data_IF_359004910147
#
_entry.id   IF_359004910147
#
_cell.length_a   1.000
_cell.length_b   1.000
_cell.length_c   1.000
_cell.angle_alpha   90.00
_cell.angle_beta   90.00
_cell.angle_gamma   90.00
#
_symmetry.space_group_name_H-M   'P 1'
#
loop_
_entity.id
_entity.type
_entity.pdbx_description
1 polymer ?
#
# COMPACT_ATOMS: atom_id res chain seq x y z
N UNK A 1 1.93 -29.18 -11.53
CA UNK A 1 2.90 -29.86 -10.42
C UNK A 1 2.85 -29.14 -9.25
N UNK A 2 2.84 -29.79 -8.17
CA UNK A 2 2.38 -29.07 -6.59
C UNK A 2 4.02 -28.49 -6.29
N UNK A 3 3.97 -26.92 -6.47
CA UNK A 3 5.19 -26.45 -6.30
C UNK A 3 5.72 -27.19 -4.55
N UNK A 4 7.12 -26.77 -4.68
CA UNK A 4 7.85 -26.86 -3.12
C UNK A 4 7.31 -26.41 -2.16
N UNK A 5 7.12 -26.88 -0.81
CA UNK A 5 7.19 -26.16 0.03
C UNK A 5 7.46 -24.31 0.35
N UNK A 6 8.53 -24.47 -0.04
CA UNK A 6 10.10 -23.09 -0.03
C UNK A 6 9.35 -22.72 -1.09
N UNK A 7 8.55 -23.00 -2.14
CA UNK A 7 7.82 -21.78 -3.48
C UNK A 7 6.51 -21.72 -3.11
N UNK A 8 6.03 -22.51 -2.20
CA UNK A 8 4.25 -21.67 -1.74
C UNK A 8 5.08 -20.84 -0.85
N UNK A 9 5.89 -21.04 -0.32
CA UNK A 9 5.55 -19.97 0.81
C UNK A 9 6.56 -18.35 0.02
N UNK A 10 7.49 -18.54 -0.88
CA UNK A 10 7.61 -17.05 -1.26
C UNK A 10 6.69 -16.88 -2.34
N UNK A 11 5.61 -17.78 -2.90
CA UNK A 11 4.36 -17.13 -3.72
C UNK A 11 3.46 -16.44 -3.11
N UNK A 12 3.00 -17.09 -1.24
CA UNK A 12 2.56 -16.23 -0.68
C UNK A 12 3.15 -14.46 0.08
N UNK A 13 4.18 -14.20 -0.65
CA UNK A 13 4.63 -12.86 0.34
C UNK A 13 4.19 -11.91 -0.65
N UNK A 14 4.53 -10.88 -0.33
CA UNK A 14 3.81 -9.80 -0.67
C UNK A 14 4.17 -8.52 -0.31
N UNK A 15 5.31 -7.75 -1.03
CA UNK A 15 6.05 -6.64 -0.40
C UNK A 15 5.67 -4.77 -1.15
N UNK A 16 5.07 -4.30 -0.72
CA UNK A 16 4.66 -3.12 -1.06
C UNK A 16 5.48 -1.95 0.44
N UNK A 17 5.65 -0.62 -0.70
CA UNK A 17 5.29 0.67 -0.08
C UNK A 17 4.39 1.57 -0.28
N UNK A 18 3.59 2.28 0.63
CA UNK A 18 2.92 2.91 0.25
C UNK A 18 3.77 4.61 -0.30
N UNK A 19 3.41 5.30 -1.34
CA UNK A 19 4.04 6.25 -1.78
C UNK A 19 2.99 7.67 -2.05
N UNK A 20 3.06 8.40 -1.44
CA UNK A 20 2.06 9.93 -1.71
C UNK A 20 2.51 10.97 -1.32
N UNK A 21 1.86 12.17 -1.56
CA UNK A 21 2.52 13.41 -1.65
C UNK A 21 1.90 13.66 0.34
N UNK A 22 2.62 14.43 0.99
CA UNK A 22 2.12 15.11 2.34
C UNK A 22 0.80 14.87 2.29
N UNK A 23 0.75 14.95 3.68
CA UNK A 23 -0.86 15.05 3.56
C UNK A 23 -2.14 14.53 2.77
N UNK A 24 -1.74 13.77 1.86
CA UNK A 24 -3.10 12.79 1.03
C UNK A 24 -3.73 11.58 1.92
N UNK A 25 -2.75 11.29 3.26
CA UNK A 25 -3.57 10.39 4.26
C UNK A 25 -2.65 9.01 4.26
N UNK A 26 -1.49 9.14 4.02
CA UNK A 26 -0.68 7.69 3.66
C UNK A 26 -0.51 7.07 5.17
N UNK A 27 -0.43 7.45 6.56
CA UNK A 27 -0.29 7.08 7.87
C UNK A 27 -1.73 6.94 7.88
N UNK A 28 -3.11 7.48 7.73
CA UNK A 28 -3.60 7.50 8.01
C UNK A 28 -4.31 5.76 7.09
N UNK A 29 -4.14 5.36 6.02
CA UNK A 29 -3.96 4.23 5.27
C UNK A 29 -2.99 3.32 6.24
N UNK A 30 -2.01 3.18 6.37
CA UNK A 30 -1.43 2.55 6.39
C UNK A 30 -1.29 2.17 8.08
N UNK A 31 -2.35 2.93 9.28
CA UNK A 31 -3.26 2.04 9.79
C UNK A 31 -4.46 1.42 9.83
N UNK A 32 -5.26 1.85 8.40
CA UNK A 32 -6.05 1.11 8.18
C UNK A 32 -5.59 -0.29 7.54
N UNK A 33 -4.62 -0.42 6.89
CA UNK A 33 -4.15 -1.41 6.30
C UNK A 33 -3.99 -2.86 7.54
N UNK A 34 -3.20 -1.72 8.42
CA UNK A 34 -2.95 -3.07 10.01
C UNK A 34 -3.96 -3.58 10.34
N UNK A 35 -5.39 -2.45 10.64
CA UNK A 35 -6.92 -2.90 11.49
C UNK A 35 -7.03 -4.00 10.77
N UNK A 36 -7.31 -4.11 9.03
CA UNK A 36 -7.42 -4.90 7.92
C UNK A 36 -7.12 -6.23 8.40
N UNK A 37 -5.55 -5.95 8.29
CA UNK A 37 -4.70 -7.34 8.34
C UNK A 37 -4.78 -7.71 9.65
N UNK A 38 -5.43 -7.46 10.75
CA UNK A 38 -5.71 -7.56 12.38
C UNK A 38 -4.69 -7.53 12.95
N UNK A 39 -3.57 -6.99 12.16
CA UNK A 39 -2.28 -6.73 13.32
C UNK A 39 -2.32 -5.85 14.13
N UNK A 40 -3.64 -4.50 14.21
CA UNK A 40 -3.99 -3.80 14.95
C UNK A 40 -5.59 -4.11 15.77
N UNK A 41 -5.93 -3.66 16.72
CA UNK A 41 -7.42 -3.85 16.88
C UNK A 41 -8.24 -2.68 17.06
N UNK A 42 -6.83 -1.72 17.07
CA UNK A 42 -7.72 -0.06 16.71
C UNK A 42 -7.01 0.47 16.27
N UNK A 43 -7.12 1.39 14.62
CA UNK A 43 -6.55 2.04 14.45
C UNK A 43 -6.30 3.39 15.00
N UNK A 44 -4.89 4.17 15.03
CA UNK A 44 -4.49 5.43 15.60
C UNK A 44 -5.68 6.67 14.11
N UNK A 45 -5.04 7.85 14.94
CA UNK A 45 -5.61 9.16 14.21
C UNK A 45 -3.91 9.84 14.02
N UNK A 46 -4.09 10.23 13.15
CA UNK A 46 -2.72 11.39 13.17
C UNK A 46 -2.69 13.10 13.59
N UNK A 47 -4.60 13.08 13.90
CA UNK A 47 -4.97 14.26 14.15
C UNK A 47 -5.12 14.48 15.72
N UNK A 48 -4.42 15.92 15.92
CA UNK A 48 -4.78 16.85 17.28
C UNK A 48 -3.87 16.79 18.22
N UNK A 49 -3.50 17.83 18.47
CA UNK A 49 -3.22 18.96 19.81
C UNK A 49 -3.80 17.91 20.55
N UNK A 50 -3.73 16.86 21.87
CA UNK A 50 -4.19 16.52 22.24
C UNK A 50 -5.67 15.12 22.33
N UNK A 51 -5.44 14.12 21.44
CA UNK A 51 -5.66 12.76 21.22
C UNK A 51 -4.69 11.75 21.56
N UNK A 52 -4.93 11.28 22.84
CA UNK A 52 -3.93 10.18 23.40
C UNK A 52 -3.90 8.98 22.70
N UNK A 53 -4.22 9.03 21.48
CA UNK A 53 -3.92 7.84 20.52
C UNK A 53 -3.34 7.97 19.08
N UNK A 54 -1.85 8.05 19.28
CA UNK A 54 -0.73 7.90 18.03
C UNK A 54 -0.74 6.75 16.79
N UNK A 55 -0.38 7.50 15.28
CA UNK A 55 -0.71 6.46 15.06
C UNK A 55 0.86 5.16 15.05
N UNK A 56 0.41 3.91 15.07
CA UNK A 56 1.41 3.10 15.29
C UNK A 56 2.64 3.12 14.24
N UNK A 57 2.30 3.31 12.91
CA UNK A 57 3.61 3.81 12.43
C UNK A 57 4.69 4.91 13.07
N UNK A 58 4.08 5.54 13.50
CA UNK A 58 4.67 6.98 13.97
C UNK A 58 5.25 6.29 15.24
N UNK A 59 6.50 5.37 15.62
CA UNK A 59 7.08 5.17 16.63
C UNK A 59 8.53 6.13 17.19
N UNK A 60 8.84 6.78 16.38
CA UNK A 60 9.97 8.00 16.89
C UNK A 60 9.07 8.72 17.45
N UNK A 61 10.02 9.64 18.65
CA UNK A 61 9.29 10.79 19.74
C UNK A 61 9.06 11.93 18.70
N UNK A 62 10.05 11.79 17.47
CA UNK A 62 9.92 13.42 16.44
C UNK A 62 9.04 13.23 15.67
N UNK A 63 8.37 11.80 15.34
CA UNK A 63 7.49 11.57 14.28
C UNK A 63 5.59 11.85 15.11
N UNK A 64 5.60 11.43 16.26
CA UNK A 64 4.93 11.66 17.16
C UNK A 64 4.38 13.37 17.51
N UNK A 65 5.60 14.02 17.75
CA UNK A 65 5.57 15.91 18.14
C UNK A 65 5.41 16.50 16.69
N UNK A 66 5.68 16.23 15.29
CA UNK A 66 5.39 16.67 14.47
C UNK A 66 4.30 15.95 13.69
N UNK A 67 3.69 14.80 13.92
CA UNK A 67 2.64 14.32 13.69
C UNK A 67 2.82 13.78 11.81
N UNK A 68 4.13 13.58 11.87
CA UNK A 68 4.95 13.49 10.49
C UNK A 68 5.29 11.90 10.31
N UNK A 69 5.33 11.24 9.40
CA UNK A 69 6.04 9.64 9.72
C UNK A 69 8.06 10.36 8.69
N UNK A 70 8.91 10.16 9.44
CA UNK A 70 10.42 10.74 9.62
C UNK A 70 10.78 9.46 8.73
N UNK A 71 10.63 8.45 9.32
CA UNK A 71 11.71 6.82 9.22
C UNK A 71 10.69 5.98 8.12
N UNK A 72 11.12 5.14 7.47
CA UNK A 72 10.29 3.71 7.30
C UNK A 72 10.16 3.04 8.11
N UNK A 73 9.10 2.49 8.40
CA UNK A 73 8.43 1.69 9.40
C UNK A 73 8.61 0.32 8.30
N UNK A 74 8.97 -0.54 9.06
CA UNK A 74 8.72 -2.16 7.99
C UNK A 74 7.43 -3.03 9.23
N UNK A 75 6.65 -3.23 8.45
CA UNK A 75 5.43 -4.06 9.21
C UNK A 75 4.98 -5.08 8.53
N UNK A 76 4.96 -6.24 9.25
CA UNK A 76 4.47 -7.39 8.73
C UNK A 76 3.21 -8.07 9.00
N UNK A 77 2.34 -8.27 8.53
CA UNK A 77 0.92 -9.33 8.91
C UNK A 77 0.86 -10.06 7.84
N UNK A 78 -0.17 -11.01 8.62
CA UNK A 78 -0.70 -11.94 7.63
C UNK A 78 -2.28 -11.00 6.94
N UNK A 79 -2.54 -11.85 5.77
CA UNK A 79 -4.16 -11.03 5.24
C UNK A 79 -4.32 -11.75 3.97
N UNK A 80 -5.63 -12.75 3.78
CA UNK A 80 -6.23 -13.87 3.24
C UNK A 80 -5.10 -15.12 3.38
N UNK A 81 -4.70 -15.39 2.54
CA UNK A 81 -3.52 -16.68 2.19
C UNK A 81 -2.23 -15.82 2.15
N UNK A 82 -1.71 -14.93 1.78
CA UNK A 82 -0.65 -13.91 1.89
C UNK A 82 -0.16 -13.52 3.18
N UNK A 83 1.55 -13.50 3.25
CA UNK A 83 2.12 -13.02 4.25
C UNK A 83 2.74 -11.33 3.54
N UNK A 84 2.01 -10.23 4.04
CA UNK A 84 2.53 -8.61 3.79
C UNK A 84 3.44 -8.33 4.71
N UNK A 85 4.06 -7.81 3.75
CA UNK A 85 5.25 -7.05 3.87
C UNK A 85 4.72 -5.44 3.47
N UNK A 86 4.69 -4.86 4.45
CA UNK A 86 4.60 -2.91 4.26
C UNK A 86 5.75 -2.28 4.71
N UNK A 87 6.36 -1.78 3.57
CA UNK A 87 6.93 -0.75 3.80
C UNK A 87 6.23 0.93 4.08
N UNK A 88 6.35 1.17 4.77
CA UNK A 88 5.78 2.84 4.79
C UNK A 88 6.59 3.54 4.86
N UNK A 89 7.07 4.33 3.99
CA UNK A 89 7.85 5.45 3.31
C UNK A 89 7.42 6.92 4.05
N UNK A 90 8.51 7.80 4.58
CA UNK A 90 8.58 9.20 4.58
C UNK A 90 7.87 10.32 3.54
N UNK A 91 6.91 10.67 3.67
CA UNK A 91 6.51 11.57 3.09
C UNK A 91 6.78 12.70 2.48
N UNK A 92 7.06 13.26 3.57
CA UNK A 92 7.84 15.03 3.35
C UNK A 92 9.19 14.71 2.40
N UNK A 93 9.20 15.90 1.91
CA UNK A 93 10.87 15.94 0.87
C UNK A 93 11.91 15.89 1.41
N UNK A 94 12.43 16.56 2.85
CA UNK A 94 13.42 16.29 3.79
C UNK A 94 13.89 15.02 4.02
N UNK A 95 13.13 13.65 3.27
CA UNK A 95 13.41 12.40 3.66
C UNK A 95 13.48 11.86 2.22
N UNK A 96 13.61 11.99 1.41
CA UNK A 96 13.70 11.77 -0.13
C UNK A 96 14.63 10.19 -0.16
N UNK A 97 15.63 10.45 0.27
CA UNK A 97 16.42 9.83 -0.14
C UNK A 97 16.04 8.01 0.63
N UNK A 98 15.91 7.87 2.03
CA UNK A 98 14.94 6.99 2.44
C UNK A 98 13.85 6.29 1.96
N UNK A 99 13.08 7.30 1.47
CA UNK A 99 11.83 6.87 0.15
C UNK A 99 12.68 6.19 -0.45
N UNK A 100 13.42 7.11 -1.91
CA UNK A 100 13.89 6.00 -3.06
C UNK A 100 14.43 4.38 -2.44
N UNK A 101 15.49 4.77 -1.12
CA UNK A 101 15.98 3.33 -1.07
C UNK A 101 14.97 2.36 -0.53
N UNK A 102 14.24 2.62 -0.24
CA UNK A 102 12.99 1.43 0.49
C UNK A 102 12.32 1.09 -0.85
N UNK A 103 12.26 1.91 -1.74
CA UNK A 103 11.38 1.70 -3.08
C UNK A 103 12.60 0.52 -3.93
N UNK A 104 13.49 0.51 -3.40
CA UNK A 104 14.70 -0.68 -4.28
C UNK A 104 14.16 -1.96 -3.50
N UNK A 105 13.57 -1.99 -2.19
CA UNK A 105 13.11 -3.05 -1.55
C UNK A 105 11.91 -3.92 -1.60
N UNK A 106 11.10 -3.71 -2.77
CA UNK A 106 9.68 -3.53 -2.95
C UNK A 106 9.50 -4.27 -3.92
N UNK A 107 8.24 -4.72 -3.87
CA UNK A 107 7.51 -5.71 -5.42
C UNK A 107 6.74 -5.00 -6.56
N UNK A 108 5.83 -3.76 -5.34
CA UNK A 108 5.00 -3.02 -5.68
C UNK A 108 4.35 -1.82 -4.74
N UNK A 109 3.85 -0.85 -5.38
CA UNK A 109 3.59 0.54 -4.51
C UNK A 109 2.06 0.50 -4.50
N UNK A 110 1.67 1.06 -3.76
CA UNK A 110 0.54 1.49 -3.29
C UNK A 110 0.64 3.33 -3.57
N UNK A 111 0.17 3.90 -4.37
CA UNK A 111 0.05 5.52 -4.29
C UNK A 111 -1.61 5.63 -3.91
N UNK A 112 -0.89 6.86 -3.44
CA UNK A 112 -2.15 7.62 -3.12
C UNK A 112 -2.52 8.77 -2.69
N UNK A 113 -3.80 9.69 -3.30
CA UNK A 113 -4.12 10.71 -3.92
C UNK A 113 -4.82 11.10 -2.97
N UNK A 114 -4.74 12.86 -2.50
CA UNK A 114 -5.95 13.45 -1.87
C UNK A 114 -6.70 13.55 -3.51
N UNK A 115 -8.20 12.92 -3.41
CA UNK A 115 -9.08 13.55 -4.05
C UNK A 115 -9.91 14.86 -4.56
N UNK A 116 -9.39 15.71 -3.98
CA UNK A 116 -9.94 17.04 -3.51
C UNK A 116 -8.77 17.68 -4.18
N UNK A 117 -7.30 17.33 -4.36
CA UNK A 117 -6.20 17.94 -4.54
C UNK A 117 -5.52 17.14 -6.31
N UNK A 118 -6.08 16.29 -6.67
CA UNK A 118 -5.70 15.80 -7.51
C UNK A 118 -3.50 14.69 -7.37
N UNK A 119 -3.21 15.14 -9.01
CA UNK A 119 -1.36 14.64 -8.75
C UNK A 119 -0.25 15.67 -8.20
N UNK A 120 -0.02 15.78 -7.04
CA UNK A 120 1.15 17.11 -6.28
C UNK A 120 2.67 16.28 -7.18
N UNK A 121 2.95 17.15 -6.45
CA UNK A 121 4.94 16.96 -7.20
C UNK A 121 5.48 16.16 -6.33
N UNK A 122 4.90 15.83 -5.21
CA UNK A 122 5.79 14.50 -4.76
C UNK A 122 5.59 13.44 -5.34
N UNK A 123 3.79 13.49 -5.70
CA UNK A 123 3.22 12.18 -6.96
C UNK A 123 4.43 11.93 -7.92
N UNK A 124 4.76 13.18 -8.26
CA UNK A 124 5.68 13.00 -9.74
C UNK A 124 6.81 12.69 -9.88
N UNK A 125 7.28 12.99 -8.55
CA UNK A 125 9.06 12.75 -8.40
C UNK A 125 9.01 11.22 -7.97
N UNK A 126 8.04 11.03 -7.38
CA UNK A 126 7.52 8.85 -6.60
C UNK A 126 7.79 8.33 -7.53
N UNK A 127 6.92 8.35 -8.77
CA UNK A 127 6.08 7.66 -9.97
C UNK A 127 7.80 7.93 -10.83
N UNK A 128 8.45 9.12 -10.71
CA UNK A 128 9.82 8.83 -12.06
C UNK A 128 10.74 8.05 -11.31
N UNK A 129 10.98 7.65 -9.37
CA UNK A 129 11.55 6.91 -8.96
C UNK A 129 11.33 5.21 -9.39
N UNK A 130 9.76 5.14 -9.26
CA UNK A 130 9.22 3.42 -9.39
C UNK A 130 9.36 2.77 -10.96
N UNK A 131 9.11 4.27 -11.67
CA UNK A 131 9.35 3.39 -13.41
C UNK A 131 10.75 3.10 -13.59
N UNK A 132 12.31 3.56 -13.07
CA UNK A 132 13.39 3.19 -13.36
C UNK A 132 13.11 1.49 -12.88
N UNK A 133 12.33 0.98 -12.80
CA UNK A 133 12.26 -0.38 -12.17
C UNK A 133 10.71 -0.95 -12.86
N UNK A 134 10.18 -0.43 -13.56
CA UNK A 134 8.91 -0.66 -14.00
C UNK A 134 7.99 -1.55 -12.85
N UNK A 135 8.36 -0.56 -11.93
CA UNK A 135 7.65 -1.13 -10.48
C UNK A 135 5.79 -1.29 -10.20
N UNK A 136 5.16 -2.35 -10.49
CA UNK A 136 3.48 -2.29 -10.46
C UNK A 136 2.87 -1.10 -9.57
N UNK A 137 1.82 -0.55 -9.53
CA UNK A 137 1.50 0.61 -8.91
C UNK A 137 -0.26 0.30 -8.87
N UNK A 138 -0.43 0.20 -7.62
CA UNK A 138 -1.86 0.51 -7.40
C UNK A 138 -2.50 1.82 -6.82
N UNK A 139 -3.85 2.50 -7.47
CA UNK A 139 -3.72 4.17 -6.68
C UNK A 139 -5.09 3.68 -5.83
N UNK A 140 -4.76 4.52 -5.07
CA UNK A 140 -6.16 5.20 -4.25
C UNK A 140 -6.41 6.19 -3.83
N UNK A 141 -7.39 6.89 -4.74
CA UNK A 141 -8.11 7.80 -4.69
C UNK A 141 -8.59 8.61 -3.04
N UNK A 142 -8.20 9.13 -2.23
CA UNK A 142 -8.54 9.05 -0.69
C UNK A 142 -9.44 10.31 -0.56
N UNK A 143 -10.30 10.63 0.86
CA UNK A 143 -10.88 11.58 0.62
C UNK A 143 -12.08 11.93 0.27
N UNK A 144 -13.03 10.58 0.03
CA UNK A 144 -14.30 11.00 -0.48
C UNK A 144 -15.24 11.31 0.36
N UNK A 145 -14.74 11.57 1.94
CA UNK A 145 -15.84 12.34 2.94
C UNK A 145 -15.45 13.68 2.75
N UNK A 146 -15.07 14.19 1.57
CA UNK A 146 -15.05 15.42 1.59
C UNK A 146 -15.16 16.08 0.20
N UNK A 147 -15.51 16.92 -0.68
CA UNK A 147 -15.37 17.30 -1.51
C UNK A 147 -14.28 17.54 -2.34
N UNK A 148 -14.37 16.70 -3.46
CA UNK A 148 -13.68 15.88 -4.30
C UNK A 148 -13.39 16.60 -5.86
N UNK A 149 -12.54 16.93 -6.76
CA UNK A 149 -12.41 17.18 -7.76
C UNK A 149 -13.75 15.73 -8.42
N UNK A 150 -13.84 16.30 -9.77
CA UNK A 150 -14.59 15.37 -10.76
C UNK A 150 -13.50 14.05 -11.31
N UNK A 151 -13.97 12.82 -10.70
CA UNK A 151 -13.20 11.65 -10.54
C UNK A 151 -13.04 11.51 -12.28
N UNK A 152 -13.42 12.12 -13.04
CA UNK A 152 -12.99 10.84 -14.65
C UNK A 152 -12.05 12.50 -14.96
N UNK A 153 -12.00 13.35 -14.65
CA UNK A 153 -10.78 14.68 -14.40
C UNK A 153 -9.47 14.00 -13.80
N UNK A 154 -9.93 13.19 -12.52
CA UNK A 154 -8.29 13.31 -11.83
C UNK A 154 -8.03 12.03 -12.29
N UNK A 155 -8.71 10.78 -13.03
CA UNK A 155 -8.22 9.76 -13.92
C UNK A 155 -7.29 10.64 -15.11
N UNK A 156 -8.05 11.45 -16.27
CA UNK A 156 -7.02 12.01 -16.82
C UNK A 156 -5.72 12.55 -16.65
N UNK A 157 -5.87 13.19 -15.20
CA UNK A 157 -4.55 13.81 -14.73
C UNK A 157 -3.78 13.10 -14.32
N UNK A 158 -4.01 11.91 -13.74
CA UNK A 158 -2.90 10.75 -14.17
C UNK A 158 -2.94 10.37 -14.87
N UNK A 159 -3.31 9.83 -16.01
CA UNK A 159 -2.95 9.70 -16.88
C UNK A 159 -1.57 10.41 -18.07
N UNK A 160 -2.17 11.72 -17.90
CA UNK A 160 -1.94 12.82 -18.60
C UNK A 160 -0.07 13.01 -17.97
N UNK A 161 -0.37 13.45 -16.66
CA UNK A 161 0.77 13.46 -15.86
C UNK A 161 1.68 12.63 -15.37
N UNK A 162 1.12 11.51 -14.75
CA UNK A 162 2.24 10.18 -14.19
C UNK A 162 2.38 9.33 -15.52
N UNK A 163 1.97 9.38 -16.95
CA UNK A 163 1.74 8.28 -18.30
C UNK A 163 1.59 7.26 -17.81
N UNK A 164 0.99 6.82 -16.56
CA UNK A 164 0.23 5.40 -16.54
C UNK A 164 -1.46 5.44 -16.87
N UNK A 165 -2.00 4.16 -17.42
CA UNK A 165 -3.14 4.03 -17.83
C UNK A 165 -4.26 3.86 -16.47
N UNK A 166 -5.27 4.54 -16.45
CA UNK A 166 -6.05 4.47 -15.25
C UNK A 166 -7.06 3.19 -15.64
N UNK A 167 -7.13 2.07 -14.44
CA UNK A 167 -8.05 0.83 -14.71
C UNK A 167 -8.44 1.49 -13.77
N UNK A 168 -10.05 1.91 -13.42
CA UNK A 168 -10.91 2.13 -12.51
C UNK A 168 -11.48 0.36 -11.92
N UNK A 169 -11.46 0.28 -10.69
CA UNK A 169 -12.08 -0.73 -10.24
C UNK A 169 -13.56 -0.92 -9.47
N UNK A 170 -13.35 0.61 -8.49
CA UNK A 170 -14.32 1.24 -7.87
C UNK A 170 -14.91 2.26 -8.41
N UNK A 171 -15.95 2.82 -8.44
CA UNK A 171 -16.40 3.89 -8.97
C UNK A 171 -17.23 4.85 -7.78
N UNK A 172 -17.05 5.82 -7.12
CA UNK A 172 -17.60 6.78 -6.05
C UNK A 172 -19.09 7.33 -6.67
N UNK A 173 -19.71 7.14 -5.20
CA UNK A 173 -21.30 7.72 -5.46
C UNK A 173 -21.79 9.02 -4.94
N UNK A 174 -21.25 9.64 -5.14
CA UNK A 174 -21.20 10.91 -4.45
C UNK A 174 -20.36 11.32 -3.96
N UNK A 175 -20.08 12.45 -2.67
CA UNK A 175 -18.63 12.96 -2.10
C UNK A 175 -19.27 13.71 -1.40
N UNK A 176 -17.97 14.33 0.01
CA UNK A 176 -18.28 14.72 0.68
C UNK A 176 -19.70 14.46 1.70
N UNK A 177 -20.65 15.32 2.34
CA UNK A 177 -21.73 15.42 2.85
C UNK A 177 -22.41 13.63 1.87
N UNK A 178 -22.63 14.05 0.40
CA UNK A 178 -23.56 12.93 -0.37
C UNK A 178 -22.74 11.90 -0.52
N UNK A 179 -21.67 11.83 0.05
CA UNK A 179 -21.10 10.26 0.02
C UNK A 179 -21.62 9.24 -0.30
N UNK A 180 -22.38 7.97 -0.43
CA UNK A 180 -23.03 6.96 -0.02
C UNK A 180 -21.82 5.94 -0.40
N UNK A 181 -21.00 5.52 -0.95
CA UNK A 181 -20.27 4.37 -1.21
C UNK A 181 -20.01 4.37 -2.68
N UNK A 182 -19.15 3.44 -2.70
CA UNK A 182 -18.74 2.81 -3.96
C UNK A 182 -18.91 1.91 -4.64
N UNK A 183 -19.31 1.85 -6.29
CA UNK A 183 -19.72 0.69 -6.66
C UNK A 183 -18.81 0.09 -7.47
N UNK A 184 -18.42 -1.22 -7.13
CA UNK A 184 -17.76 -2.32 -7.68
C UNK A 184 -17.83 -2.59 -9.43
N UNK A 185 -17.05 -1.97 -10.32
CA UNK A 185 -17.46 -2.57 -11.68
C UNK A 185 -17.27 -3.75 -12.13
N UNK A 186 -16.50 -4.79 -11.48
CA UNK A 186 -16.07 -6.16 -12.03
C UNK A 186 -17.09 -7.15 -11.44
N UNK A 187 -17.22 -6.81 -10.04
CA UNK A 187 -18.47 -7.67 -9.33
C UNK A 187 -19.58 -6.93 -9.60
N UNK A 188 -20.13 -6.44 -10.16
CA UNK A 188 -21.56 -5.59 -10.44
C UNK A 188 -22.63 -5.67 -8.96
N UNK A 189 -21.25 -4.33 -7.91
CA UNK A 189 -21.65 -4.71 -6.59
C UNK A 189 -21.55 -3.11 -5.80
N UNK A 190 -22.70 -2.56 -5.16
CA UNK A 190 -22.38 -1.73 -4.63
C UNK A 190 -22.38 -0.91 -2.69
N UNK A 191 -21.16 -1.12 -2.45
CA UNK A 191 -20.57 -1.17 -1.51
C UNK A 191 -21.56 -0.04 -0.57
N UNK A 192 -22.18 0.11 0.37
CA UNK A 192 -22.64 1.62 0.92
C UNK A 192 -21.68 2.38 2.18
N UNK A 193 -21.32 3.27 1.61
CA UNK A 193 -20.73 3.67 3.04
C UNK A 193 -21.64 4.10 4.01
N UNK A 194 -21.24 3.66 5.33
CA UNK A 194 -22.25 4.35 6.74
C UNK A 194 -21.52 5.11 7.86
N UNK A 195 -21.77 6.67 7.76
CA UNK A 195 -20.69 7.41 8.13
C UNK A 195 -20.83 6.83 10.19
N UNK A 196 -19.11 6.52 10.49
CA UNK A 196 -19.14 6.63 11.59
C UNK A 196 -17.17 6.71 12.05
N UNK A 197 -17.19 6.58 13.41
CA UNK A 197 -15.91 6.77 13.70
C UNK A 197 -15.07 5.83 13.46
N UNK A 198 -14.41 5.51 12.16
CA UNK A 198 -14.00 4.96 11.53
C UNK A 198 -12.66 4.31 12.48
N UNK A 199 -12.83 3.70 13.71
CA UNK A 199 -11.59 3.15 14.44
C UNK A 199 -11.85 1.57 14.51
N UNK A 200 -13.13 1.21 14.09
CA UNK A 200 -12.73 -0.16 13.49
C UNK A 200 -13.63 -0.74 12.41
N UNK A 201 -13.62 -1.63 11.98
CA UNK A 201 -14.42 -2.43 10.78
C UNK A 201 -15.65 -2.74 11.73
N UNK A 202 -16.19 -2.00 10.26
CA UNK A 202 -17.55 -2.30 9.97
C UNK A 202 -18.66 -3.12 9.16
N UNK A 203 -19.66 -3.63 9.32
CA UNK A 203 -20.30 -4.31 8.41
C UNK A 203 -20.55 -3.60 7.08
N UNK A 204 -20.40 -3.80 6.16
CA UNK A 204 -20.72 -2.90 4.72
C UNK A 204 -21.67 -3.41 3.93
N UNK A 205 -23.04 -2.69 4.00
CA UNK A 205 -24.46 -3.05 3.43
C UNK A 205 -24.04 -2.88 1.70
N UNK A 206 -24.32 -4.76 0.80
CA UNK A 206 -24.23 -4.73 -0.39
C UNK A 206 -25.13 -4.56 -1.24
N UNK A 207 -25.79 -4.26 -2.22
CA UNK A 207 -26.90 -4.38 -3.35
C UNK A 207 -25.77 -4.50 -4.59
N UNK A 208 -26.54 -5.78 -5.14
CA UNK A 208 -26.26 -6.23 -5.92
C UNK A 208 -26.65 -6.05 -7.48
N UNK A 209 -26.31 -5.29 -8.74
CA UNK A 209 -27.00 -5.15 -9.82
C UNK A 209 -27.12 -3.73 -9.89
N UNK A 210 -26.17 -2.79 -11.18
CA UNK A 210 -26.22 -1.47 -11.49
C UNK A 210 -27.70 -1.12 -11.70
N UNK A 211 -28.58 -2.05 -11.96
CA UNK A 211 -30.14 -1.78 -12.33
C UNK A 211 -31.60 -2.22 -11.37
N UNK A 212 -30.66 -2.78 -9.94
CA UNK A 212 -31.26 -2.99 -8.55
C UNK A 212 -31.97 -1.55 -8.59
N UNK A 213 -33.78 -1.97 -8.40
CA UNK A 213 -34.13 -0.64 -7.37
C UNK A 213 -34.06 -0.75 -5.74
N UNK A 214 -33.22 -1.23 -5.07
CA UNK A 214 -32.57 -1.68 -4.19
C UNK A 214 -31.79 -0.68 -4.01
N UNK A 215 -30.76 -0.23 -5.01
CA UNK A 215 -29.83 0.75 -5.08
C UNK A 215 -30.45 2.05 -5.22
N UNK A 216 -31.15 2.07 -6.08
CA UNK A 216 -32.27 3.59 -6.22
C UNK A 216 -32.36 4.09 -4.79
N UNK A 217 -33.41 3.01 -3.71
CA UNK A 217 -33.70 3.61 -2.73
C UNK A 217 -32.51 3.71 -1.62
N UNK A 218 -31.61 3.47 -1.97
CA UNK A 218 -30.63 3.11 -0.85
C UNK A 218 -29.98 4.42 -1.05
N UNK A 219 -29.13 4.84 -2.42
CA UNK A 219 -28.83 5.93 -2.55
C UNK A 219 -29.50 7.51 -3.02
N UNK A 220 -30.73 7.28 -3.22
CA UNK A 220 -31.39 8.36 -4.21
C UNK A 220 -31.59 8.18 -5.31
N UNK A 221 -32.57 8.16 -6.47
CA UNK A 221 -32.56 8.14 -7.55
C UNK A 221 -31.80 9.33 -8.21
N UNK A 222 -31.65 10.56 -7.95
CA UNK A 222 -31.02 11.03 -8.87
C UNK A 222 -29.34 10.32 -8.56
N UNK A 223 -28.83 9.80 -7.57
CA UNK A 223 -27.20 9.40 -7.36
C UNK A 223 -27.38 8.51 -8.46
N UNK A 224 -27.95 7.76 -8.08
CA UNK A 224 -28.21 6.31 -8.59
C UNK A 224 -27.92 6.49 -10.43
N UNK A 225 -29.17 7.69 -10.47
CA UNK A 225 -29.18 7.72 -12.19
C UNK A 225 -27.70 8.21 -13.04
N UNK A 226 -26.90 9.42 -11.66
CA UNK A 226 -25.38 9.42 -12.06
C UNK A 226 -25.19 8.51 -12.35
N UNK A 227 -24.74 7.56 -11.54
CA UNK A 227 -23.46 6.45 -11.71
C UNK A 227 -23.49 5.92 -12.86
N UNK A 228 -25.01 5.45 -12.69
CA UNK A 228 -25.14 5.07 -14.14
C UNK A 228 -24.88 5.46 -15.39
N UNK A 229 -24.68 6.69 -15.85
CA UNK A 229 -24.71 8.30 -16.56
C UNK A 229 -22.91 7.99 -16.76
N UNK A 230 -22.20 7.94 -15.53
CA UNK A 230 -20.77 7.62 -15.42
C UNK A 230 -20.38 6.84 -15.57
N UNK A 231 -20.49 5.68 -15.12
CA UNK A 231 -20.42 4.51 -15.51
C UNK A 231 -20.17 3.86 -16.84
N UNK A 232 -21.58 4.45 -17.47
CA UNK A 232 -21.51 4.68 -19.39
C UNK A 232 -20.24 4.96 -19.53
N UNK A 233 -20.27 6.22 -19.67
CA UNK A 233 -19.01 7.08 -19.92
C UNK A 233 -17.31 6.34 -19.56
N UNK A 234 -17.36 5.98 -17.79
CA UNK A 234 -16.19 5.21 -18.05
C UNK A 234 -15.94 3.81 -18.59
N UNK A 235 -17.04 3.31 -18.77
CA UNK A 235 -16.49 1.95 -19.20
C UNK A 235 -15.75 2.16 -21.28
N UNK A 236 -16.44 3.81 -21.54
CA UNK A 236 -16.51 3.79 -23.51
C UNK A 236 -14.67 4.84 -22.94
N UNK A 237 -14.06 5.43 -21.83
CA UNK A 237 -13.42 6.23 -21.89
C UNK A 237 -11.88 5.52 -21.40
N UNK A 238 -11.91 4.57 -20.10
CA UNK A 238 -11.18 4.21 -19.44
C UNK A 238 -10.66 2.73 -19.51
N UNK A 239 -9.57 2.74 -19.44
CA UNK A 239 -8.71 1.03 -19.50
C UNK A 239 -9.61 0.05 -18.78
N UNK A 240 -9.55 -0.71 -19.12
CA UNK A 240 -10.05 -2.21 -18.75
C UNK A 240 -9.04 -2.79 -17.90
N UNK A 241 -9.21 -3.34 -16.94
CA UNK A 241 -7.80 -3.98 -15.87
C UNK A 241 -7.15 -5.05 -16.58
N UNK A 242 -6.14 -4.87 -17.03
CA UNK A 242 -5.79 -6.06 -17.26
C UNK A 242 -4.38 -6.45 -16.44
N UNK A 243 -4.38 -7.79 -15.90
CA UNK A 243 -3.07 -7.52 -14.64
C UNK A 243 -1.59 -7.98 -15.53
N UNK A 244 -1.66 -7.96 -17.06
CA UNK A 244 -0.33 -8.26 -17.36
C UNK A 244 0.67 -6.57 -17.81
N UNK A 245 -0.49 -5.84 -17.77
CA UNK A 245 -0.10 -4.36 -18.34
C UNK A 245 -0.03 -3.98 -16.64
N UNK A 246 -0.66 -3.92 -15.66
CA UNK A 246 -0.63 -4.10 -14.76
C UNK A 246 0.77 -4.30 -13.98
N UNK A 247 1.33 -5.36 -14.26
CA UNK A 247 2.69 -6.40 -14.02
C UNK A 247 3.86 -5.28 -14.69
N UNK A 248 3.59 -4.92 -15.80
CA UNK A 248 4.29 -4.30 -16.64
C UNK A 248 4.64 -2.52 -16.17
N UNK A 249 3.50 -2.36 -15.36
CA UNK A 249 3.96 -0.81 -14.67
C UNK A 249 2.81 0.30 -16.18
N UNK A 250 2.25 -0.38 -17.03
CA UNK A 250 1.91 0.12 -18.01
C UNK A 250 0.28 1.01 -17.66
N UNK A 251 -0.50 0.15 -16.71
CA UNK A 251 -1.86 0.75 -16.07
C UNK A 251 -1.47 0.31 -14.59
N UNK A 252 -2.87 0.97 -14.04
CA UNK A 252 -2.90 0.90 -12.62
C UNK A 252 -4.48 0.89 -11.88
N UNK A 253 -4.70 -0.30 -11.57
CA UNK A 253 -6.00 -0.22 -11.00
C UNK A 253 -6.66 0.84 -10.28
N UNK A 254 -7.43 1.78 -10.07
CA UNK A 254 -8.18 2.75 -9.27
C UNK A 254 -9.01 2.14 -8.13
N UNK A 255 -8.68 2.46 -6.97
CA UNK A 255 -10.08 2.28 -5.75
C UNK A 255 -10.26 3.93 -5.75
N UNK A 256 -11.57 4.26 -4.98
CA UNK A 256 -11.96 5.03 -4.27
C UNK A 256 -12.27 4.77 -3.23
N UNK A 257 -12.40 5.95 -1.93
CA UNK A 257 -12.29 5.69 -0.72
C UNK A 257 -11.90 6.61 0.03
N UNK A 258 -12.19 6.32 1.41
CA UNK A 258 -11.99 7.62 2.78
C UNK A 258 -10.91 6.52 3.57
N UNK A 259 -10.04 6.46 4.01
CA UNK A 259 -9.62 6.24 4.83
C UNK A 259 -9.95 6.34 6.38
N UNK A 260 -10.62 7.86 6.46
CA UNK A 260 -10.51 8.38 7.56
C UNK A 260 -11.95 7.66 7.63
N UNK A 261 -13.03 7.45 7.09
CA UNK A 261 -14.40 7.05 7.10
C UNK A 261 -13.53 5.06 7.24
N UNK A 262 -12.65 4.81 7.14
CA UNK A 262 -12.30 3.30 7.17
C UNK A 262 -13.51 2.71 5.93
N UNK A 263 -13.34 2.88 4.55
CA UNK A 263 -14.11 2.68 3.39
C UNK A 263 -13.34 2.50 2.16
N UNK A 264 -13.52 1.05 1.81
CA UNK A 264 -12.57 1.15 0.60
C UNK A 264 -11.78 1.10 0.57
N UNK A 265 -11.13 0.49 1.86
CA UNK A 265 -9.48 -0.28 2.09
C UNK A 265 -9.48 -1.08 2.04
N UNK A 266 -10.12 -1.84 2.25
CA UNK A 266 -10.78 -3.53 2.19
C UNK A 266 -10.42 -3.96 0.39
N UNK A 267 -11.54 -3.67 -0.46
CA UNK A 267 -11.20 -3.32 -1.48
C UNK A 267 -9.85 -3.45 -2.06
N UNK A 268 -9.32 -1.70 -1.91
CA UNK A 268 -8.14 -1.84 -2.45
C UNK A 268 -7.06 -3.26 -2.07
N UNK A 269 -6.83 -3.41 -0.89
CA UNK A 269 -6.03 -4.50 -0.12
C UNK A 269 -6.41 -5.95 -0.03
N UNK A 270 -7.50 -6.38 -0.90
CA UNK A 270 -8.16 -7.43 -1.36
C UNK A 270 -7.38 -7.80 -3.14
N UNK A 271 -7.58 -6.33 -3.70
CA UNK A 271 -6.75 -6.14 -5.28
C UNK A 271 -4.94 -6.04 -5.04
N UNK A 272 -4.80 -5.92 -4.11
CA UNK A 272 -3.28 -5.70 -4.11
C UNK A 272 -2.55 -7.26 -3.43
N UNK A 273 -3.39 -8.27 -2.49
CA UNK A 273 -2.91 -9.35 -2.38
C UNK A 273 -3.00 -10.46 -3.87
N UNK A 274 -4.17 -10.30 -4.15
CA UNK A 274 -4.33 -10.87 -5.56
C UNK A 274 -3.82 -10.58 -6.30
N UNK A 275 -3.15 -9.18 -7.18
CA UNK A 275 -2.97 -8.88 -8.20
C UNK A 275 -1.12 -8.32 -8.30
N UNK A 276 -1.21 -8.19 -7.02
CA UNK A 276 0.42 -7.92 -6.85
C UNK A 276 1.82 -9.03 -6.76
N UNK A 277 2.89 -9.31 -7.60
CA UNK A 277 3.89 -9.83 -7.58
C UNK A 277 4.60 -10.39 -6.29
N UNK A 278 4.45 -12.12 -6.38
CA UNK A 278 5.15 -12.46 -5.45
C UNK A 278 6.55 -11.70 -5.68
N UNK A 279 7.33 -12.18 -4.72
CA UNK A 279 8.96 -11.68 -4.74
C UNK A 279 9.75 -11.66 -5.91
N UNK A 280 9.95 -10.54 -6.78
CA UNK A 280 10.35 -10.62 -8.45
C UNK A 280 12.08 -11.10 -7.89
N UNK A 281 12.78 -11.03 -9.45
CA UNK A 281 13.93 -11.57 -9.59
C UNK A 281 14.61 -9.92 -9.30
N UNK A 282 16.04 -10.10 -9.06
CA UNK A 282 16.85 -8.78 -9.04
C UNK A 282 17.85 -9.12 -9.68
N UNK A 283 18.18 -7.88 -10.26
CA UNK A 283 19.66 -7.92 -11.10
C UNK A 283 20.43 -7.07 -10.29
N UNK A 284 21.80 -8.03 -10.91
CA UNK A 284 23.10 -7.87 -9.57
C UNK A 284 24.11 -7.09 -10.78
N UNK A 285 25.04 -7.00 -10.59
CA UNK A 285 26.09 -6.62 -11.43
C UNK A 285 26.64 -7.67 -12.32
N UNK A 286 26.15 -8.94 -11.73
CA UNK A 286 26.93 -10.29 -12.59
C UNK A 286 25.44 -11.30 -12.77
N UNK A 287 24.61 -11.15 -12.52
CA UNK A 287 23.67 -12.08 -12.69
C UNK A 287 22.33 -11.55 -12.23
N UNK A 288 20.99 -12.39 -12.93
CA UNK A 288 19.96 -11.97 -12.22
C UNK A 288 19.95 -13.41 -11.25
N UNK A 289 19.01 -12.63 -9.93
CA UNK A 289 19.42 -13.46 -8.97
C UNK A 289 17.65 -13.88 -8.62
N UNK A 290 17.06 -15.03 -8.72
CA UNK A 290 15.80 -15.58 -8.95
C UNK A 290 15.34 -15.81 -7.36
N UNK A 291 14.01 -15.23 -7.69
CA UNK A 291 13.68 -15.57 -5.61
C UNK A 291 13.35 -17.21 -5.17
N UNK A 292 13.55 -17.81 -6.27
CA UNK A 292 13.20 -19.36 -6.46
C UNK A 292 14.04 -20.73 -6.26
N UNK A 293 15.41 -19.60 -6.18
CA UNK A 293 16.59 -19.57 -5.44
C UNK A 293 17.22 -20.40 -4.24
N UNK A 294 17.40 -22.16 -3.77
CA UNK A 294 17.64 -22.23 -2.90
C UNK A 294 18.99 -21.29 -1.57
N UNK A 295 19.77 -20.90 -2.48
CA UNK A 295 21.13 -19.89 -1.68
C UNK A 295 20.61 -18.73 -1.56
N UNK A 296 21.11 -18.49 0.14
CA UNK A 296 20.20 -16.95 0.40
C UNK A 296 21.20 -16.19 -0.43
N UNK A 297 20.51 -14.68 -0.64
CA UNK A 297 20.82 -14.08 -1.24
C UNK A 297 19.60 -12.78 -0.98
N UNK A 298 20.95 -11.64 -0.48
CA UNK A 298 19.35 -10.03 -0.12
C UNK A 298 20.88 -9.16 0.22
N UNK A 299 20.54 -8.35 0.05
CA UNK A 299 20.82 -6.94 0.12
C UNK A 299 20.35 -5.92 1.12
N UNK A 300 20.67 -5.13 1.55
CA UNK A 300 20.84 -4.13 3.07
C UNK A 300 20.21 -2.42 2.20
N UNK A 301 18.82 -2.20 2.57
CA UNK A 301 18.59 -0.96 1.41
C UNK A 301 18.52 -0.22 2.72
N UNK A 302 18.36 -0.52 4.00
CA UNK A 302 18.85 0.54 5.32
C UNK A 302 19.32 0.15 6.02
N UNK A 303 20.36 1.13 6.89
CA UNK A 303 21.11 1.29 8.09
C UNK A 303 20.21 2.22 9.20
N UNK A 304 19.39 1.43 10.21
CA UNK A 304 18.85 3.04 11.04
C UNK A 304 19.85 2.69 12.32
N UNK A 305 20.33 3.72 12.85
CA UNK A 305 21.12 4.10 14.16
C UNK A 305 19.82 4.45 15.44
N UNK A 306 20.21 4.57 16.68
CA UNK A 306 19.52 4.80 17.80
C UNK A 306 17.98 4.37 17.64
N UNK A 307 17.42 3.16 17.00
CA UNK A 307 16.02 3.16 17.47
C UNK A 307 15.33 2.87 18.58
N UNK A 308 16.65 2.38 19.61
CA UNK A 308 16.53 2.21 21.01
C UNK A 308 16.72 3.36 21.71
N UNK A 309 16.57 4.46 22.89
CA UNK A 309 16.99 5.27 23.03
C UNK A 309 18.11 5.10 24.24
N UNK A 310 17.89 3.83 24.85
CA UNK A 310 18.56 3.26 25.84
C UNK A 310 20.04 2.66 25.02
N UNK A 311 19.45 2.30 23.97
CA UNK A 311 20.77 1.52 23.00
C UNK A 311 21.43 2.28 22.17
N UNK A 312 22.57 2.35 21.91
CA UNK A 312 23.44 2.95 20.62
C UNK A 312 23.56 2.03 19.55
N UNK A 313 22.66 1.37 19.14
CA UNK A 313 22.63 0.11 18.66
C UNK A 313 22.40 1.16 16.69
N UNK A 314 22.81 -0.44 15.76
CA UNK A 314 22.44 0.25 14.36
C UNK A 314 21.73 -1.42 13.95
N UNK A 315 20.85 -1.36 13.30
CA UNK A 315 19.68 -2.00 12.51
C UNK A 315 19.74 -2.07 11.17
N UNK A 316 20.28 -3.17 10.83
CA UNK A 316 20.35 -3.12 9.21
C UNK A 316 18.97 -3.79 8.23
N UNK A 317 18.45 -3.13 7.74
CA UNK A 317 16.93 -3.70 7.19
C UNK A 317 17.79 -4.07 5.98
N UNK A 318 17.45 -5.18 5.84
CA UNK A 318 17.42 -6.21 4.95
C UNK A 318 16.37 -7.19 4.14
N UNK A 319 16.66 -6.86 2.58
CA UNK A 319 15.59 -7.74 1.65
C UNK A 319 16.16 -9.02 1.78
N UNK A 320 15.72 -9.85 1.65
CA UNK A 320 15.82 -11.14 0.82
C UNK A 320 15.38 -11.25 0.03
N UNK A 321 16.05 -12.05 -0.97
CA UNK A 321 16.03 -12.05 -2.44
C UNK A 321 15.21 -13.62 -2.82
N UNK A 322 16.65 -14.08 -2.61
CA UNK A 322 16.10 -16.02 -2.95
C UNK A 322 16.86 -16.45 -1.52
N UNK A 323 16.96 -17.71 -1.40
CA UNK A 323 16.81 -18.71 -0.11
C UNK A 323 16.04 -18.63 0.85
N UNK A 324 16.42 -19.15 2.15
CA UNK A 324 15.75 -19.08 3.60
C UNK A 324 17.32 -18.46 4.94
N UNK A 325 17.14 -17.86 5.41
CA UNK A 325 17.67 -17.41 6.42
C UNK A 325 17.29 -18.26 7.90
N UNK A 326 18.52 -18.65 8.19
CA UNK A 326 18.47 -19.39 9.89
C UNK A 326 19.43 -18.11 10.64
N UNK A 327 19.20 -18.90 11.99
CA UNK A 327 19.59 -17.66 12.96
C UNK A 327 21.42 -18.49 13.26
N UNK A 328 22.21 -17.53 12.97
CA UNK A 328 23.96 -17.89 13.12
C UNK A 328 23.95 -18.25 11.92
N UNK A 329 23.64 -18.17 10.58
CA UNK A 329 23.86 -18.67 9.44
C UNK A 329 25.29 -17.86 9.13
N UNK A 330 26.18 -18.02 8.35
CA UNK A 330 27.57 -17.48 7.86
C UNK A 330 26.70 -17.14 6.30
N UNK A 331 27.19 -15.48 6.37
CA UNK A 331 26.62 -14.91 4.68
C UNK A 331 28.56 -14.27 4.55
N UNK A 332 28.71 -14.54 2.86
CA UNK A 332 29.38 -13.78 2.80
C UNK A 332 29.31 -12.10 2.05
N UNK A 333 29.74 -10.97 2.64
CA UNK A 333 29.54 -9.64 2.20
C UNK A 333 30.18 -9.41 1.01
N UNK A 334 29.61 -9.40 0.02
CA UNK A 334 30.07 -9.06 -1.46
C UNK A 334 31.48 -7.95 -1.35
N UNK A 335 30.74 -6.62 -1.11
CA UNK A 335 31.23 -5.61 -1.11
C UNK A 335 33.06 -5.45 -0.39
N UNK A 336 32.83 -6.71 0.93
CA UNK A 336 33.91 -6.36 1.64
C UNK A 336 35.11 -8.07 1.29
N UNK A 337 33.97 -8.58 0.52
CA UNK A 337 34.89 -10.30 0.53
C UNK A 337 34.93 -10.59 1.91
N UNK A 338 34.26 -10.09 3.05
CA UNK A 338 34.36 -11.01 4.31
C UNK A 338 33.08 -11.26 4.44
N UNK A 339 33.87 -12.97 5.58
CA UNK A 339 32.27 -13.39 5.95
C UNK A 339 31.92 -12.75 7.17
N UNK A 340 30.41 -12.84 7.25
CA UNK A 340 29.65 -12.71 8.36
C UNK A 340 28.71 -13.81 9.06
N UNK A 341 28.43 -13.64 10.25
CA UNK A 341 27.66 -14.24 11.40
C UNK A 341 26.19 -13.39 11.16
N UNK A 342 25.13 -13.77 11.32
CA UNK A 342 23.92 -13.16 11.67
C UNK A 342 23.53 -14.32 12.15
N UNK A 343 23.79 -13.67 14.28
CA UNK A 343 23.72 -14.08 15.35
C UNK A 343 21.94 -13.87 15.49
N UNK A 344 21.90 -12.57 15.11
CA UNK A 344 19.64 -12.77 15.56
C UNK A 344 19.72 -11.70 14.33
N UNK A 345 18.07 -11.97 13.65
CA UNK A 345 17.50 -11.08 13.10
C UNK A 345 16.16 -10.95 14.03
N UNK A 346 15.38 -9.86 13.47
CA UNK A 346 14.51 -9.31 14.05
C UNK A 346 13.52 -8.97 12.63
N UNK A 347 11.96 -8.95 13.20
CA UNK A 347 11.20 -8.91 12.39
C UNK A 347 10.15 -7.77 13.41
N UNK A 348 9.83 -6.60 12.51
CA UNK A 348 8.84 -5.64 13.15
C UNK A 348 7.66 -4.83 12.67
N UNK A 349 6.71 -4.32 13.84
CA UNK A 349 5.67 -4.39 13.59
C UNK A 349 5.45 -2.84 14.37
N UNK A 350 5.88 -1.99 13.36
CA UNK A 350 5.99 -0.61 13.48
C UNK A 350 7.42 -0.29 14.62
N UNK A 351 7.41 -0.21 16.42
CA UNK A 351 8.31 -0.09 16.86
C UNK A 351 8.60 -1.34 17.73
N UNK A 352 7.49 -2.36 17.23
CA UNK A 352 7.64 -3.52 18.15
C UNK A 352 8.61 -4.45 17.74
N UNK A 353 9.70 -5.52 18.39
CA UNK A 353 10.32 -6.13 17.55
C UNK A 353 10.02 -7.24 18.20
N UNK A 354 10.04 -8.22 17.24
CA UNK A 354 10.39 -9.65 17.18
C UNK A 354 11.22 -10.32 16.61
N UNK A 355 12.22 -11.87 17.75
CA UNK A 355 13.51 -12.27 17.10
C UNK A 355 12.32 -13.48 16.53
N UNK A 356 13.42 -13.87 15.59
CA UNK A 356 13.00 -14.39 14.50
C UNK A 356 15.00 -15.70 14.26
N UNK A 357 14.11 -16.70 14.26
CA UNK A 357 14.81 -17.79 14.10
C UNK A 357 15.22 -18.59 12.51
N UNK A 358 14.15 -17.65 11.90
CA UNK A 358 14.26 -18.13 10.83
C UNK A 358 13.44 -17.29 9.56
N UNK A 359 13.59 -16.61 8.35
CA UNK A 359 12.99 -15.75 7.36
C UNK A 359 13.53 -16.00 5.86
#
# INVERSE_FOLDING_TARGET
MTLSPYLQEVAKRRTFAIISHPDAGKTTITEKVLLFGQAIQTAGTVKGRGSNQHAKSDWMEMEKQRGISITTSVMQFPYHDCLVNLLDTPGHEDFSEDTYRTLTAVDCCLMVIDAAKGVEDRTRKLMEVTRLRDTPILTFMNKLDRDIRDPMELLDEVENELKIGCAPITWPIGCGKLFKGVYHLYKDETYLYQSGKGHTIQEVRIVKGLNNPDLDAAVGEDLAQQLRDELELVKGASNEFDKELFLAGEITPVFFGTALGNFGVDHMLDGLVEWAPAPMPRQTDTRTVEASEDKFTGFVFKIQANMDPKHRDRVAFMRVVSGKYEKGMKLRQVRTAKDVVISDALTFMAGDRSHVEEA
#
